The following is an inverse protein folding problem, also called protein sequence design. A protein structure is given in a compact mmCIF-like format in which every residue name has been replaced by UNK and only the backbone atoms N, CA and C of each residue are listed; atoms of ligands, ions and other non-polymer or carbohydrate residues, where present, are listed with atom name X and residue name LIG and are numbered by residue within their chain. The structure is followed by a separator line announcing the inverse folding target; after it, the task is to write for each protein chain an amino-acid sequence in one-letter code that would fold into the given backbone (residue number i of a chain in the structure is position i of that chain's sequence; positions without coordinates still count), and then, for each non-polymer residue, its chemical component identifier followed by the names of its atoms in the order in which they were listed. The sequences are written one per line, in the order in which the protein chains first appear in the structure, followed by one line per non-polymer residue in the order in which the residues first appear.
data_IF_571658185825
#
_entry.id   IF_571658185825
#
_cell.length_a   1.000
_cell.length_b   1.000
_cell.length_c   1.000
_cell.angle_alpha   90.00
_cell.angle_beta   90.00
_cell.angle_gamma   90.00
#
_symmetry.space_group_name_H-M   'P 1'
#
loop_
_entity.id
_entity.type
_entity.pdbx_description
1 polymer ?
#
# COMPACT_ATOMS: atom_id res chain seq x y z
N UNK A 1 8.04 -6.32 -4.77
CA UNK A 1 8.46 -5.04 -4.30
C UNK A 1 7.20 -3.99 -3.72
N UNK A 2 8.28 -3.56 -2.80
CA UNK A 2 7.02 -2.16 -2.11
C UNK A 2 7.52 -1.18 -2.58
N UNK A 3 6.58 -0.21 -2.70
CA UNK A 3 6.49 1.51 -2.80
C UNK A 3 6.24 2.24 -1.85
N UNK A 4 7.03 2.49 -1.10
CA UNK A 4 6.13 3.68 0.37
C UNK A 4 6.43 4.92 0.23
N UNK A 5 7.20 5.35 -0.46
CA UNK A 5 7.27 7.48 -0.18
C UNK A 5 6.38 8.03 -1.73
N UNK A 6 5.71 8.94 -1.43
CA UNK A 6 5.46 9.36 -2.33
C UNK A 6 6.04 10.27 -3.60
N UNK A 7 7.24 10.69 -3.01
CA UNK A 7 8.27 11.67 -3.87
C UNK A 7 9.00 10.73 -5.01
N UNK A 8 8.71 9.31 -4.67
CA UNK A 8 9.40 8.35 -5.46
C UNK A 8 8.61 8.14 -6.29
N UNK A 9 7.61 8.75 -6.87
CA UNK A 9 6.23 8.75 -7.79
C UNK A 9 5.88 9.81 -8.51
N UNK A 10 6.78 10.47 -8.34
CA UNK A 10 6.98 12.34 -9.20
C UNK A 10 7.02 12.02 -10.20
N UNK A 11 7.52 10.90 -11.22
CA UNK A 11 7.94 11.00 -12.77
C UNK A 11 7.93 8.62 -12.36
N UNK A 12 7.71 9.15 -13.87
CA UNK A 12 8.09 7.17 -14.28
C UNK A 12 9.32 7.06 -14.62
N UNK A 13 10.61 7.65 -14.56
CA UNK A 13 11.60 7.44 -14.44
C UNK A 13 12.37 7.10 -12.95
N UNK A 14 11.71 8.06 -11.43
CA UNK A 14 11.60 7.67 -10.52
C UNK A 14 11.14 6.03 -9.89
N UNK A 15 9.95 5.69 -10.48
CA UNK A 15 9.49 4.78 -10.70
C UNK A 15 9.51 3.93 -10.98
N UNK A 16 10.38 3.40 -12.42
CA UNK A 16 11.25 2.70 -12.24
C UNK A 16 12.86 2.48 -11.64
N UNK A 17 13.34 3.32 -11.05
CA UNK A 17 14.31 3.64 -10.55
C UNK A 17 14.45 2.44 -8.99
N UNK A 18 13.56 3.01 -8.58
CA UNK A 18 12.64 2.37 -7.13
C UNK A 18 12.81 1.02 -6.91
N UNK A 19 11.54 0.93 -8.37
CA UNK A 19 11.73 -0.97 -8.59
C UNK A 19 12.74 -1.42 -9.17
N UNK A 20 13.36 -1.14 -9.56
CA UNK A 20 14.70 -1.76 -9.80
C UNK A 20 15.50 -1.74 -8.59
N UNK A 21 15.95 -0.38 -7.97
CA UNK A 21 16.69 -0.66 -6.12
C UNK A 21 16.02 -1.79 -5.37
N UNK A 22 14.44 -2.09 -5.46
CA UNK A 22 13.70 -3.08 -4.80
C UNK A 22 14.35 -4.37 -5.13
N UNK A 23 14.02 -4.25 -6.48
CA UNK A 23 14.40 -5.77 -6.87
C UNK A 23 15.70 -6.36 -7.18
N UNK A 24 16.64 -5.21 -6.95
CA UNK A 24 18.26 -5.56 -6.73
C UNK A 24 18.55 -5.87 -5.01
N UNK A 25 17.47 -5.88 -4.52
CA UNK A 25 17.62 -6.21 -2.63
C UNK A 25 17.62 -7.97 -3.15
N UNK A 26 16.28 -8.28 -3.71
CA UNK A 26 16.23 -9.84 -4.02
C UNK A 26 17.16 -10.58 -5.12
N UNK A 27 17.84 -9.85 -5.60
CA UNK A 27 18.25 -10.44 -6.90
C UNK A 27 19.65 -9.54 -6.94
N UNK A 28 20.68 -9.49 -5.99
CA UNK A 28 21.69 -8.54 -6.29
C UNK A 28 22.65 -8.97 -7.23
N UNK A 29 23.01 -8.26 -8.10
CA UNK A 29 23.88 -8.26 -9.08
C UNK A 29 25.15 -7.98 -9.06
N UNK A 30 26.28 -8.50 -9.06
CA UNK A 30 27.59 -7.97 -9.10
C UNK A 30 27.49 -6.34 -9.75
N UNK A 31 27.98 -5.66 -9.40
CA UNK A 31 28.28 -4.28 -9.48
C UNK A 31 28.89 -4.82 -11.00
N UNK A 32 27.59 -3.92 -12.11
CA UNK A 32 27.85 -3.36 -13.33
C UNK A 32 27.10 -1.99 -13.63
N UNK A 33 28.10 -1.20 -14.02
CA UNK A 33 27.95 0.12 -14.11
C UNK A 33 26.83 0.84 -15.06
N UNK A 34 26.21 -0.57 -16.03
CA UNK A 34 25.15 0.30 -16.72
C UNK A 34 24.03 0.97 -15.97
N UNK A 35 24.10 2.70 -15.83
CA UNK A 35 23.25 3.31 -15.49
C UNK A 35 22.02 3.27 -16.36
N UNK A 36 21.30 2.56 -17.12
CA UNK A 36 19.91 2.63 -18.23
C UNK A 36 19.37 1.16 -16.90
N UNK A 37 18.70 2.29 -16.62
CA UNK A 37 17.74 1.35 -15.52
C UNK A 37 16.58 0.35 -16.32
N UNK A 38 15.85 0.46 -17.70
CA UNK A 38 15.63 -0.27 -18.81
C UNK A 38 16.26 -1.76 -18.97
N UNK A 39 17.50 -1.42 -18.65
CA UNK A 39 18.48 -2.64 -19.52
C UNK A 39 18.65 -3.78 -17.95
N UNK A 40 18.56 -3.16 -16.74
CA UNK A 40 18.80 -3.57 -15.88
C UNK A 40 16.94 -3.89 -15.16
N UNK A 41 16.12 -3.52 -15.26
CA UNK A 41 14.83 -4.44 -15.45
C UNK A 41 14.70 -5.65 -16.44
N UNK A 42 15.14 -5.20 -17.61
CA UNK A 42 15.10 -6.83 -18.53
C UNK A 42 15.72 -7.77 -18.64
N UNK A 43 17.31 -7.29 -17.94
CA UNK A 43 17.93 -8.26 -17.35
C UNK A 43 17.85 -9.15 -16.30
N UNK A 44 16.97 -8.86 -15.06
CA UNK A 44 16.33 -9.23 -14.07
C UNK A 44 15.62 -9.96 -14.33
N UNK A 45 14.60 -9.74 -15.22
CA UNK A 45 13.30 -10.04 -16.19
C UNK A 45 14.27 -11.79 -16.45
N UNK A 46 15.00 -11.53 -17.53
CA UNK A 46 15.80 -12.80 -17.79
C UNK A 46 16.35 -13.69 -17.11
N UNK A 47 16.95 -13.05 -16.04
CA UNK A 47 17.78 -13.76 -14.98
C UNK A 47 16.24 -14.61 -14.06
N UNK A 48 15.69 -13.94 -13.63
CA UNK A 48 14.38 -14.18 -12.81
C UNK A 48 13.52 -15.65 -13.87
N UNK A 49 13.54 -15.39 -14.97
CA UNK A 49 12.48 -16.63 -16.09
C UNK A 49 13.49 -17.49 -15.88
N UNK A 50 15.00 -17.32 -15.90
CA UNK A 50 16.08 -18.88 -15.66
C UNK A 50 16.12 -19.78 -14.91
N UNK A 51 15.41 -18.73 -13.22
CA UNK A 51 15.31 -19.96 -12.19
C UNK A 51 14.30 -20.54 -11.74
N UNK A 52 14.38 -21.84 -12.83
CA UNK A 52 13.87 -22.92 -12.36
C UNK A 52 12.32 -23.20 -13.24
N UNK A 53 12.56 -23.55 -14.31
CA UNK A 53 11.12 -23.96 -14.95
C UNK A 53 9.75 -24.30 -14.31
N UNK A 54 9.81 -24.85 -12.72
CA UNK A 54 8.59 -25.63 -12.39
C UNK A 54 7.83 -24.74 -11.36
N UNK A 55 8.09 -23.18 -11.46
CA UNK A 55 7.39 -22.57 -10.27
C UNK A 55 6.54 -21.49 -11.11
N UNK A 56 5.37 -21.34 -11.04
CA UNK A 56 4.96 -20.31 -11.39
C UNK A 56 4.97 -19.00 -10.61
N UNK A 57 5.63 -18.06 -10.92
CA UNK A 57 6.64 -17.16 -10.57
C UNK A 57 5.78 -16.08 -11.13
N UNK A 58 5.58 -15.08 -9.99
CA UNK A 58 4.80 -13.52 -9.92
C UNK A 58 5.11 -12.97 -9.38
N UNK A 59 5.65 -11.94 -9.97
CA UNK A 59 6.07 -10.56 -9.34
C UNK A 59 4.86 -9.45 -8.96
N UNK A 60 4.59 -8.97 -7.29
CA UNK A 60 4.06 -8.55 -6.88
C UNK A 60 4.21 -7.00 -6.59
N UNK A 61 3.47 -5.88 -6.85
CA UNK A 61 3.95 -4.62 -6.58
C UNK A 61 2.92 -4.51 -5.70
N UNK A 62 3.58 -4.13 -4.63
CA UNK A 62 2.71 -3.11 -3.24
C UNK A 62 2.45 -2.10 -3.26
N UNK A 63 1.26 -0.79 -3.36
CA UNK A 63 1.51 0.53 -3.57
C UNK A 63 0.30 0.75 -2.24
N UNK A 64 1.03 0.89 -1.27
CA UNK A 64 -0.02 1.54 -0.29
C UNK A 64 -0.53 2.79 -0.18
N UNK A 65 -0.08 3.85 -0.91
CA UNK A 65 -0.58 5.12 -0.93
C UNK A 65 -0.82 5.15 -2.48
N UNK A 66 -2.05 4.07 -2.77
CA UNK A 66 -2.59 4.44 -4.26
C UNK A 66 -2.65 6.28 -5.14
N UNK A 67 -3.60 7.10 -3.77
CA UNK A 67 -4.06 8.04 -4.63
C UNK A 67 -3.71 8.97 -4.73
N UNK A 68 -2.12 9.02 -3.82
CA UNK A 68 -1.05 9.94 -4.77
C UNK A 68 -0.42 10.12 -5.65
N UNK A 69 -0.97 8.77 -6.45
CA UNK A 69 0.06 8.80 -7.79
C UNK A 69 -0.88 9.02 -8.78
N UNK A 70 -0.29 10.16 -9.63
CA UNK A 70 -0.72 10.41 -10.75
C UNK A 70 -0.86 9.18 -11.43
N UNK A 71 -2.58 9.40 -11.87
CA UNK A 71 -2.86 8.02 -12.92
C UNK A 71 -1.87 7.97 -13.93
N UNK A 72 -1.58 8.87 -14.78
CA UNK A 72 -0.84 8.69 -16.57
C UNK A 72 0.49 8.52 -16.02
N UNK A 73 1.05 8.42 -14.44
CA UNK A 73 2.92 7.95 -14.58
C UNK A 73 2.52 6.89 -14.17
N UNK A 74 0.77 6.10 -13.45
CA UNK A 74 0.97 4.58 -13.33
C UNK A 74 0.90 4.19 -14.43
N UNK A 75 -0.19 4.28 -15.24
CA UNK A 75 -0.45 3.81 -16.70
C UNK A 75 0.58 3.55 -17.65
N UNK A 76 1.40 4.20 -17.16
CA UNK A 76 2.74 4.31 -18.42
C UNK A 76 3.24 3.45 -17.72
N UNK A 77 3.85 3.39 -16.17
CA UNK A 77 4.57 2.50 -15.54
C UNK A 77 3.93 1.35 -15.95
N UNK A 78 2.62 0.77 -15.54
CA UNK A 78 2.59 -0.39 -16.34
C UNK A 78 2.57 -0.77 -17.63
N UNK A 79 2.25 -0.27 -18.32
CA UNK A 79 2.62 -0.48 -20.10
C UNK A 79 3.76 -0.67 -20.33
N UNK A 80 4.99 0.00 -19.40
CA UNK A 80 6.47 -0.39 -20.02
C UNK A 80 6.68 -1.64 -18.89
N UNK A 81 6.12 -2.28 -18.14
CA UNK A 81 6.92 -3.16 -17.20
C UNK A 81 5.73 -4.02 -18.21
N UNK A 82 4.83 -4.22 -18.94
CA UNK A 82 4.30 -5.33 -19.47
C UNK A 82 4.62 -5.41 -20.52
N UNK A 83 5.47 -4.66 -21.86
CA UNK A 83 6.22 -4.70 -22.71
C UNK A 83 7.43 -5.38 -22.48
N UNK A 84 8.04 -5.16 -21.10
CA UNK A 84 9.39 -5.81 -20.87
C UNK A 84 9.46 -7.47 -19.91
N UNK A 85 7.82 -7.21 -19.50
CA UNK A 85 7.66 -8.81 -19.10
C UNK A 85 6.46 -9.18 -19.33
N UNK A 86 6.97 -10.55 -20.74
CA UNK A 86 6.10 -11.03 -21.62
C UNK A 86 5.39 -12.83 -20.88
N UNK A 87 6.36 -13.10 -19.86
CA UNK A 87 6.26 -14.35 -19.51
C UNK A 87 6.29 -14.36 -17.72
N UNK A 88 6.38 -13.62 -17.14
CA UNK A 88 5.72 -13.43 -15.60
C UNK A 88 4.44 -12.59 -15.13
N UNK A 89 3.82 -13.38 -14.58
CA UNK A 89 2.79 -13.03 -14.28
C UNK A 89 3.06 -11.94 -13.20
N UNK A 90 2.29 -10.61 -13.13
CA UNK A 90 2.25 -8.94 -12.27
C UNK A 90 1.12 -9.16 -11.84
N UNK A 91 1.38 -9.22 -10.60
CA UNK A 91 0.09 -8.29 -9.88
C UNK A 91 0.13 -6.89 -8.74
N UNK A 92 -0.83 -6.38 -8.74
CA UNK A 92 -0.47 -4.70 -8.21
C UNK A 92 -1.24 -5.29 -6.71
N UNK A 93 -0.92 -4.33 -6.05
CA UNK A 93 -1.86 -4.76 -4.11
C UNK A 93 -1.88 -2.91 -4.09
N UNK A 94 -2.95 -2.63 -4.69
CA UNK A 94 -2.95 -1.12 -4.06
C UNK A 94 -3.75 -0.53 -3.10
N UNK A 95 -2.97 0.20 -2.10
CA UNK A 95 -3.98 0.78 -0.96
C UNK A 95 -4.93 1.76 -1.31
N UNK A 96 -5.81 1.63 -1.09
CA UNK A 96 -7.11 2.84 -1.37
C UNK A 96 -7.58 3.49 -0.25
N UNK A 97 -7.06 4.64 0.53
CA UNK A 97 -7.56 5.12 1.52
C UNK A 97 -9.15 5.73 1.78
N UNK A 98 -9.59 6.17 0.01
CA UNK A 98 -10.88 6.83 0.17
C UNK A 98 -11.75 6.31 -1.37
N UNK A 99 -12.10 5.39 -0.83
CA UNK A 99 -13.65 4.49 -1.45
C UNK A 99 -13.24 4.45 -2.95
N UNK A 100 -14.71 4.67 -3.80
CA UNK A 100 -14.92 3.87 -4.99
C UNK A 100 -14.34 4.92 -5.87
N UNK A 101 -13.65 6.14 -5.71
CA UNK A 101 -13.38 7.21 -6.55
C UNK A 101 -12.38 6.87 -7.14
N UNK A 102 -11.15 6.52 -6.21
CA UNK A 102 -9.89 5.83 -6.35
C UNK A 102 -9.88 4.82 -7.43
N UNK A 103 -10.95 3.70 -7.30
CA UNK A 103 -11.04 2.19 -8.28
C UNK A 103 -11.24 3.55 -9.74
N UNK A 104 -12.45 4.34 -9.34
CA UNK A 104 -13.40 4.73 -10.96
C UNK A 104 -12.43 5.70 -11.86
N UNK A 105 -11.33 6.49 -11.21
CA UNK A 105 -10.19 6.82 -11.55
C UNK A 105 -9.58 5.60 -12.19
N UNK A 106 -9.09 4.64 -11.76
CA UNK A 106 -8.48 3.44 -12.23
C UNK A 106 -9.33 2.77 -13.62
N UNK A 107 -10.53 2.79 -13.00
CA UNK A 107 -11.55 2.00 -14.28
C UNK A 107 -11.85 2.59 -15.30
N UNK A 108 -11.83 4.01 -15.33
CA UNK A 108 -11.20 5.25 -16.59
C UNK A 108 -10.19 5.13 -17.14
N UNK A 109 -9.49 4.17 -16.68
CA UNK A 109 -7.91 4.25 -17.42
C UNK A 109 -7.50 3.71 -18.20
N UNK A 110 -6.81 3.79 -19.72
CA UNK A 110 -6.65 3.21 -20.79
C UNK A 110 -6.22 1.97 -20.92
N UNK A 111 -5.84 2.07 -19.38
CA UNK A 111 -5.14 0.14 -19.15
C UNK A 111 -6.51 -0.73 -18.52
N UNK A 112 -7.61 -0.31 -17.70
CA UNK A 112 -8.50 -0.63 -16.98
C UNK A 112 -8.76 -1.80 -18.22
N UNK A 113 -8.73 -1.82 -19.12
CA UNK A 113 -9.09 -3.12 -19.84
C UNK A 113 -8.41 -4.43 -20.23
N UNK A 114 -6.79 -4.09 -19.72
CA UNK A 114 -5.84 -4.73 -19.69
C UNK A 114 -4.89 -4.91 -18.22
N UNK A 115 -6.27 -5.02 -16.89
CA UNK A 115 -6.26 -5.19 -15.64
C UNK A 115 -7.25 -5.94 -15.50
N UNK A 116 -7.28 -6.90 -14.62
CA UNK A 116 -8.28 -7.87 -13.80
C UNK A 116 -7.87 -7.41 -12.39
N UNK A 117 -9.29 -6.31 -12.03
CA UNK A 117 -9.37 -6.25 -10.74
C UNK A 117 -9.90 -6.60 -9.40
N UNK A 118 -9.62 -7.09 -8.63
CA UNK A 118 -10.51 -7.89 -7.13
C UNK A 118 -10.48 -6.47 -6.51
N UNK A 119 -11.50 -6.71 -6.11
CA UNK A 119 -11.77 -5.34 -4.82
C UNK A 119 -11.48 -6.09 -3.33
N UNK A 120 -11.23 -5.97 -2.32
CA UNK A 120 -11.20 -6.12 -1.11
C UNK A 120 -11.19 -5.25 -0.32
N UNK A 121 -12.49 -5.46 0.09
CA UNK A 121 -12.91 -4.47 1.17
C UNK A 121 -12.31 -4.64 2.75
N UNK A 122 -11.28 -4.11 3.59
CA UNK A 122 -10.84 -4.18 4.47
C UNK A 122 -11.95 -3.29 5.71
N UNK A 123 -13.23 -4.37 5.98
CA UNK A 123 -13.93 -3.47 7.16
C UNK A 123 -13.48 -3.53 8.48
N UNK A 124 -12.05 -3.76 8.77
CA UNK A 124 -11.77 -4.20 9.98
C UNK A 124 -11.66 -2.95 11.16
N UNK A 125 -10.72 -1.65 10.40
CA UNK A 125 -10.84 -0.49 11.20
C UNK A 125 -11.99 -0.04 12.21
N UNK A 126 -13.13 0.07 11.51
CA UNK A 126 -14.25 -0.11 12.90
C UNK A 126 -14.41 -1.50 14.00
N UNK A 127 -14.23 -2.57 13.18
CA UNK A 127 -14.49 -3.67 14.02
C UNK A 127 -12.75 -3.73 15.68
N UNK A 128 -11.94 -2.86 15.18
CA UNK A 128 -10.83 -2.58 15.68
C UNK A 128 -11.14 -1.85 16.22
N UNK A 129 -11.94 -0.32 15.85
CA UNK A 129 -11.72 0.73 17.00
C UNK A 129 -13.08 0.39 18.18
N UNK A 130 -13.90 -0.45 17.82
CA UNK A 130 -15.16 -0.69 18.57
C UNK A 130 -14.63 -1.41 19.58
N UNK A 131 -13.59 -2.62 19.08
CA UNK A 131 -13.03 -3.21 20.30
C UNK A 131 -11.89 -2.78 21.02
N UNK A 132 -11.43 -1.75 20.66
CA UNK A 132 -10.28 -0.95 21.22
C UNK A 132 -11.09 -0.19 22.07
N UNK A 133 -12.04 0.22 22.14
CA UNK A 133 -13.32 1.26 23.08
C UNK A 133 -13.43 0.20 23.64
N UNK A 134 -14.03 -0.91 23.93
CA UNK A 134 -14.63 -1.79 24.53
C UNK A 134 -13.64 -2.68 25.70
N UNK A 135 -12.68 -2.55 25.54
CA UNK A 135 -11.29 -3.20 26.00
C UNK A 135 -11.19 -2.02 26.73
N UNK A 136 -10.50 -1.00 26.33
CA UNK A 136 -10.27 0.35 27.06
C UNK A 136 -10.68 0.74 28.53
N UNK A 137 -12.58 1.14 28.13
CA UNK A 137 -13.49 1.90 28.77
C UNK A 137 -14.44 0.86 29.30
N UNK A 138 -14.86 -0.22 28.85
CA UNK A 138 -15.93 -0.84 29.14
C UNK A 138 -15.87 -2.32 29.23
N UNK A 139 -14.25 -3.17 29.60
CA UNK A 139 -14.24 -3.88 30.51
C UNK A 139 -14.69 -3.93 31.68
N UNK A 140 -15.55 -5.03 32.04
CA UNK A 140 -16.05 -4.78 33.19
C UNK A 140 -14.84 -6.13 34.13
N UNK A 141 -13.87 -7.02 33.29
CA UNK A 141 -13.36 -8.12 33.99
C UNK A 141 -11.80 -7.46 33.87
N UNK A 142 -11.08 -7.86 34.48
CA UNK A 142 -9.68 -7.63 34.88
C UNK A 142 -9.08 -7.00 36.33
N UNK A 143 -8.19 -6.68 36.73
CA UNK A 143 -7.78 -6.09 37.74
C UNK A 143 -6.71 -5.26 36.83
N UNK A 144 -7.16 -4.07 36.06
CA UNK A 144 -6.73 -3.00 35.35
C UNK A 144 -7.20 -1.30 35.80
N UNK A 145 -6.25 -0.54 35.75
CA UNK A 145 -7.01 0.64 35.82
C UNK A 145 -8.17 1.08 35.13
N UNK A 146 -9.67 0.81 35.35
CA UNK A 146 -10.70 1.90 34.55
C UNK A 146 -10.32 2.82 34.29
N UNK A 147 -10.17 3.79 33.21
CA UNK A 147 -10.11 4.89 32.89
C UNK A 147 -11.13 5.08 32.69
N UNK A 148 -12.01 6.15 33.37
CA UNK A 148 -13.42 6.90 33.12
C UNK A 148 -13.49 8.00 31.85
N UNK A 149 -14.31 7.79 31.28
CA UNK A 149 -13.75 8.73 29.90
C UNK A 149 -15.31 9.45 30.17
N UNK A 150 -15.64 10.68 30.14
CA UNK A 150 -16.51 11.69 30.07
C UNK A 150 -17.38 11.41 28.42
N UNK A 151 -18.69 11.47 28.56
CA UNK A 151 -19.27 11.68 26.88
C UNK A 151 -18.55 12.51 26.47
N UNK A 152 -17.81 14.09 26.53
CA UNK A 152 -17.62 14.80 25.62
C UNK A 152 -16.10 14.57 25.43
N UNK A 153 -15.50 13.33 25.99
CA UNK A 153 -14.12 12.78 25.50
C UNK A 153 -14.51 12.01 24.76
N UNK A 154 -15.73 11.21 24.41
CA UNK A 154 -15.81 10.00 23.82
C UNK A 154 -16.19 10.39 22.81
N UNK A 155 -17.26 11.58 22.59
CA UNK A 155 -17.50 12.52 21.37
C UNK A 155 -16.51 12.96 20.43
N UNK A 156 -15.58 13.56 21.30
CA UNK A 156 -14.10 13.84 20.55
C UNK A 156 -13.52 12.83 20.29
N UNK A 157 -12.94 11.26 20.77
CA UNK A 157 -12.54 10.33 20.38
C UNK A 157 -13.77 10.24 19.03
N UNK A 158 -14.65 9.64 18.61
CA UNK A 158 -15.73 9.01 17.91
C UNK A 158 -15.47 10.10 16.40
N UNK A 159 -15.72 11.40 16.46
CA UNK A 159 -15.69 12.87 15.78
C UNK A 159 -13.81 12.79 14.78
N UNK A 160 -13.05 11.94 15.55
CA UNK A 160 -11.48 11.74 14.51
C UNK A 160 -11.91 10.28 13.85
N UNK A 161 -12.78 9.52 15.06
CA UNK A 161 -12.47 8.09 13.96
C UNK A 161 -13.47 8.64 12.96
N UNK A 162 -14.48 9.27 12.25
CA UNK A 162 -15.10 9.55 11.36
C UNK A 162 -14.60 10.49 10.10
N UNK A 163 -13.20 10.65 10.44
CA UNK A 163 -12.48 11.59 9.59
C UNK A 163 -11.19 10.88 9.11
N UNK A 164 -10.58 9.90 10.07
CA UNK A 164 -9.38 9.06 9.65
C UNK A 164 -8.88 8.15 10.51
N UNK A 165 -9.76 7.21 10.98
CA UNK A 165 -9.24 6.06 12.09
C UNK A 165 -7.69 5.70 11.83
N UNK A 166 -7.06 6.58 12.46
CA UNK A 166 -5.37 5.00 12.81
C UNK A 166 -5.21 5.32 14.42
N UNK A 167 -4.20 4.33 14.96
CA UNK A 167 -4.12 3.72 16.25
C UNK A 167 -3.40 5.18 16.86
N UNK A 168 -2.38 5.85 15.89
CA UNK A 168 -1.79 6.87 16.48
C UNK A 168 -2.78 8.01 16.66
N UNK A 169 -3.55 8.14 15.95
CA UNK A 169 -4.96 9.85 16.39
C UNK A 169 -5.27 8.93 17.17
N UNK A 170 -5.73 8.04 17.34
CA UNK A 170 -6.53 7.45 19.27
C UNK A 170 -5.20 7.57 20.42
N UNK A 171 -4.27 7.29 19.49
CA UNK A 171 -3.23 6.80 21.16
C UNK A 171 -2.92 9.04 21.32
N UNK A 172 -3.24 9.80 19.95
CA UNK A 172 -3.02 11.20 20.52
C UNK A 172 -4.15 11.83 21.13
N UNK A 173 -5.46 10.97 20.78
CA UNK A 173 -6.39 11.79 21.22
C UNK A 173 -6.58 11.57 22.81
N UNK A 174 -6.32 10.42 23.13
CA UNK A 174 -6.78 9.52 24.79
C UNK A 174 -4.90 10.43 25.62
N UNK A 175 -3.89 10.95 24.85
CA UNK A 175 -3.12 11.72 25.54
C UNK A 175 -3.48 12.85 26.04
N UNK A 176 -4.02 13.55 25.03
CA UNK A 176 -4.80 15.25 24.58
C UNK A 176 -5.98 15.36 26.03
N UNK A 177 -6.69 13.84 25.79
CA UNK A 177 -7.78 14.16 27.11
C UNK A 177 -7.39 13.64 28.30
N UNK A 178 -6.20 13.43 28.29
CA UNK A 178 -5.71 12.64 29.72
C UNK A 178 -6.20 12.10 30.06
N UNK A 179 -6.64 11.22 29.72
CA UNK A 179 -7.10 9.70 29.89
C UNK A 179 -5.91 8.78 30.21
N UNK A 180 -4.82 8.91 29.59
CA UNK A 180 -3.13 8.37 30.18
C UNK A 180 -2.46 9.03 29.98
#
# INVERSE_FOLDING_TARGET
VKLQNIEQYSSIHNMLKVTNIELNKFYPEKENEDKNIYFQLSKFITNYNQLKENEKRSLIFIIPEFESINISIFENFITLLSLQIKSISISFVLGLSGGDHSLQRLASSRIASKLSIDTIYDSSARKYYEYIIKSLFLSENDNRQQFTITAEQLHFIDNGYFETFSLAWLEHALKVSRIY
#
